data_IF_084069951612
#
_entry.id   IF_084069951612
#
_cell.length_a   1.000
_cell.length_b   1.000
_cell.length_c   1.000
_cell.angle_alpha   90.00
_cell.angle_beta   90.00
_cell.angle_gamma   90.00
#
_symmetry.space_group_name_H-M   'P 1'
#
loop_
_entity.id
_entity.type
_entity.pdbx_description
1 polymer ?
#
# COMPACT_ATOMS: atom_id res chain seq x y z
N UNK A 1 17.41 -31.74 -23.46
CA UNK A 1 17.25 -31.59 -21.86
C UNK A 1 17.22 -30.13 -22.15
N UNK A 2 18.43 -28.89 -22.48
CA UNK A 2 18.25 -27.67 -22.45
C UNK A 2 17.30 -26.78 -23.20
N UNK A 3 17.00 -27.37 -24.56
CA UNK A 3 15.58 -26.79 -25.09
C UNK A 3 14.95 -26.60 -24.40
N UNK A 4 14.00 -27.08 -23.89
CA UNK A 4 12.99 -27.27 -22.85
C UNK A 4 13.14 -26.05 -21.90
N UNK A 5 14.07 -26.11 -20.97
CA UNK A 5 14.49 -24.98 -20.34
C UNK A 5 14.40 -23.32 -20.63
N UNK A 6 14.82 -23.41 -21.67
CA UNK A 6 15.01 -22.35 -22.39
C UNK A 6 13.63 -21.19 -22.95
N UNK A 7 12.73 -22.89 -23.30
CA UNK A 7 11.45 -22.45 -23.96
C UNK A 7 10.48 -21.93 -22.62
N UNK A 8 10.84 -22.54 -21.64
CA UNK A 8 10.14 -22.53 -19.81
C UNK A 8 10.47 -21.10 -19.61
N UNK A 9 11.44 -20.77 -19.72
CA UNK A 9 12.28 -19.27 -19.18
C UNK A 9 11.49 -18.22 -20.32
N UNK A 10 11.56 -18.59 -21.42
CA UNK A 10 10.69 -17.56 -22.41
C UNK A 10 8.86 -17.08 -22.25
N UNK A 11 8.68 -18.29 -21.88
CA UNK A 11 7.46 -18.50 -21.46
C UNK A 11 7.21 -17.84 -20.14
N UNK A 12 7.96 -17.89 -19.07
CA UNK A 12 8.03 -17.40 -18.03
C UNK A 12 8.34 -16.00 -17.63
N UNK A 13 8.90 -15.67 -18.56
CA UNK A 13 9.04 -13.94 -19.11
C UNK A 13 8.27 -13.20 -19.63
N UNK A 14 7.22 -13.71 -20.76
CA UNK A 14 6.09 -13.54 -21.20
C UNK A 14 5.11 -13.62 -20.04
N UNK A 15 5.11 -14.47 -19.02
CA UNK A 15 3.69 -14.50 -18.57
C UNK A 15 4.27 -13.21 -16.90
N UNK A 16 5.55 -13.38 -16.87
CA UNK A 16 5.82 -12.10 -15.79
C UNK A 16 5.49 -10.85 -16.10
N UNK A 17 5.31 -10.71 -17.83
CA UNK A 17 5.42 -9.68 -18.35
C UNK A 17 3.82 -9.16 -18.66
N UNK A 18 3.09 -10.07 -18.31
CA UNK A 18 1.53 -10.26 -18.05
C UNK A 18 0.98 -10.07 -16.80
N UNK A 19 1.89 -10.11 -16.23
CA UNK A 19 1.73 -9.90 -14.80
C UNK A 19 1.54 -8.44 -14.18
N UNK A 20 2.62 -8.07 -14.65
CA UNK A 20 3.72 -6.81 -14.22
C UNK A 20 2.63 -6.05 -14.63
N UNK A 21 1.89 -6.22 -16.12
CA UNK A 21 1.03 -5.17 -16.79
C UNK A 21 -0.57 -5.60 -16.40
N UNK A 22 -1.01 -6.03 -15.12
CA UNK A 22 -1.85 -5.88 -14.55
C UNK A 22 -2.14 -4.87 -13.44
N UNK A 23 -3.02 -3.84 -13.85
CA UNK A 23 -2.78 -2.30 -12.91
C UNK A 23 -2.69 -2.56 -11.97
N UNK A 24 -3.36 -3.40 -11.02
CA UNK A 24 -3.68 -4.10 -9.53
C UNK A 24 -1.74 -4.33 -8.91
N UNK A 25 -1.50 -4.57 -9.67
CA UNK A 25 -0.09 -5.24 -8.55
C UNK A 25 0.81 -3.96 -8.59
N UNK A 26 1.12 -3.03 -10.12
CA UNK A 26 1.54 -1.54 -10.09
C UNK A 26 1.60 -1.01 -8.61
N UNK A 27 0.18 -0.72 -8.47
CA UNK A 27 -0.26 -0.01 -7.38
C UNK A 27 0.24 -0.75 -5.63
N UNK A 28 0.08 -2.28 -5.68
CA UNK A 28 0.04 -2.64 -4.40
C UNK A 28 1.78 -2.23 -4.46
N UNK A 29 2.18 -2.71 -5.50
CA UNK A 29 3.86 -2.26 -5.49
C UNK A 29 4.38 -1.39 -5.29
N UNK A 30 3.82 -0.20 -5.25
CA UNK A 30 3.96 1.16 -4.97
C UNK A 30 3.59 1.65 -3.47
N UNK A 31 2.62 0.95 -3.23
CA UNK A 31 2.22 1.92 -1.73
C UNK A 31 2.84 0.84 -1.05
N UNK A 32 3.28 -0.38 -0.89
CA UNK A 32 4.14 -1.09 -0.16
C UNK A 32 5.20 -0.76 -0.12
N UNK A 33 6.25 -0.28 -1.39
CA UNK A 33 7.40 0.85 -1.70
C UNK A 33 7.68 2.10 -0.92
N UNK A 34 6.17 2.90 -0.98
CA UNK A 34 6.32 4.02 -0.58
C UNK A 34 5.96 4.12 1.08
N UNK A 35 5.37 2.89 1.75
CA UNK A 35 5.04 2.88 3.08
C UNK A 35 6.23 1.90 3.98
N UNK A 36 7.27 1.26 3.48
CA UNK A 36 8.29 0.78 3.92
C UNK A 36 9.43 1.83 4.01
N UNK A 37 9.76 2.98 2.90
CA UNK A 37 10.52 4.16 2.94
C UNK A 37 9.93 5.13 3.77
N UNK A 38 8.45 5.11 4.31
CA UNK A 38 8.29 6.22 5.16
C UNK A 38 8.43 5.92 6.85
N UNK A 39 8.03 4.37 6.84
CA UNK A 39 8.29 4.08 7.96
C UNK A 39 9.81 3.95 8.16
N UNK A 40 11.28 4.18 7.72
CA UNK A 40 12.19 4.27 7.66
C UNK A 40 12.35 5.80 8.55
N UNK A 41 12.28 6.72 7.27
CA UNK A 41 12.11 8.37 7.69
C UNK A 41 11.47 8.57 9.24
N UNK A 42 10.29 7.80 9.73
CA UNK A 42 9.81 8.52 10.91
C UNK A 42 11.07 7.26 11.79
N UNK A 43 11.06 6.01 11.82
CA UNK A 43 12.49 5.39 12.44
C UNK A 43 13.76 6.58 12.56
N UNK A 44 14.30 6.37 11.36
CA UNK A 44 15.24 7.69 11.72
C UNK A 44 15.09 9.25 12.34
N UNK A 45 14.29 9.66 12.52
CA UNK A 45 13.82 10.60 13.37
C UNK A 45 13.69 10.95 14.40
N UNK A 46 13.14 9.60 14.67
CA UNK A 46 12.56 8.55 16.51
C UNK A 46 13.81 8.41 16.75
N UNK A 47 14.48 7.55 16.07
CA UNK A 47 15.52 7.00 16.79
C UNK A 47 16.85 7.73 16.80
N UNK A 48 17.46 8.49 15.69
CA UNK A 48 18.56 9.31 15.49
C UNK A 48 18.69 11.02 15.39
N UNK A 49 17.22 11.47 16.15
CA UNK A 49 17.60 12.60 15.87
C UNK A 49 16.70 12.94 17.70
N UNK A 50 15.93 12.53 17.87
CA UNK A 50 14.84 12.52 19.18
C UNK A 50 15.22 11.70 20.39
N UNK A 51 15.49 10.87 20.01
CA UNK A 51 16.35 9.58 21.01
C UNK A 51 17.31 9.96 22.03
N UNK A 52 18.67 10.46 21.33
CA UNK A 52 19.69 11.35 21.66
C UNK A 52 19.33 12.32 22.37
N UNK A 53 18.46 13.32 22.05
CA UNK A 53 17.98 14.67 22.60
C UNK A 53 17.47 13.84 23.64
N UNK A 54 16.66 13.08 23.76
CA UNK A 54 15.83 12.63 25.23
C UNK A 54 17.24 12.16 26.28
N UNK A 55 18.33 10.87 25.71
CA UNK A 55 19.29 10.37 26.50
C UNK A 55 19.74 11.33 27.15
N UNK A 56 20.30 12.53 26.39
CA UNK A 56 21.06 13.75 26.81
C UNK A 56 20.09 14.78 27.91
N UNK A 57 19.11 14.92 27.36
CA UNK A 57 17.75 15.57 28.84
C UNK A 57 17.67 14.71 30.45
N UNK A 58 17.78 13.38 30.12
CA UNK A 58 16.90 12.21 31.07
C UNK A 58 18.22 11.70 31.48
N UNK A 59 19.67 11.11 30.97
CA UNK A 59 20.76 10.32 31.42
C UNK A 59 21.87 11.11 31.06
N UNK A 60 22.17 12.56 30.72
CA UNK A 60 23.37 12.69 29.97
C UNK A 60 24.14 12.09 29.00
N UNK A 61 25.18 12.04 29.33
CA UNK A 61 26.08 11.73 28.26
C UNK A 61 25.87 9.66 27.80
N UNK A 62 25.22 9.41 28.96
CA UNK A 62 24.81 7.80 28.77
C UNK A 62 23.51 7.40 27.79
N UNK A 63 23.87 6.33 27.12
CA UNK A 63 22.78 6.08 26.65
C UNK A 63 21.72 4.80 27.33
N UNK A 64 20.40 5.25 26.76
CA UNK A 64 19.59 4.25 27.65
C UNK A 64 19.39 2.68 27.26
N UNK A 65 20.60 2.56 26.02
CA UNK A 65 20.58 1.45 25.31
C UNK A 65 21.29 0.31 26.06
N UNK A 66 22.29 1.11 26.71
CA UNK A 66 23.79 0.45 27.49
C UNK A 66 23.21 -0.40 29.31
N UNK A 67 22.41 0.31 29.43
CA UNK A 67 21.42 -0.34 30.39
C UNK A 67 21.07 -2.08 30.20
N UNK A 68 22.09 -3.24 31.06
CA UNK A 68 22.22 -4.55 30.91
C UNK A 68 22.30 -4.91 32.06
N UNK A 69 21.38 -5.77 32.09
CA UNK A 69 21.24 -6.51 33.65
C UNK A 69 22.44 -7.87 33.62
N UNK A 70 23.49 -7.99 33.97
CA UNK A 70 24.08 -9.49 33.69
C UNK A 70 23.85 -10.46 34.79
N UNK A 71 23.76 -11.72 34.26
CA UNK A 71 22.91 -12.41 35.38
C UNK A 71 23.82 -13.31 35.61
N UNK A 72 24.66 -14.00 34.61
CA UNK A 72 26.54 -14.65 34.98
C UNK A 72 26.63 -14.20 33.75
N UNK A 73 28.43 -14.42 33.54
CA UNK A 73 29.59 -14.62 33.51
C UNK A 73 29.37 -14.15 31.67
N UNK A 74 28.74 -14.24 30.89
CA UNK A 74 28.26 -13.65 29.27
C UNK A 74 27.11 -13.60 28.93
N UNK A 75 26.17 -13.32 29.83
CA UNK A 75 24.72 -13.78 29.64
C UNK A 75 23.81 -12.69 29.88
N UNK A 76 23.67 -11.44 29.16
CA UNK A 76 23.35 -9.97 29.44
C UNK A 76 21.74 -9.76 28.82
N UNK A 77 20.76 -9.73 30.05
CA UNK A 77 19.44 -8.72 29.80
C UNK A 77 19.69 -7.23 29.27
N UNK A 78 19.35 -7.09 28.14
CA UNK A 78 19.53 -6.02 27.56
C UNK A 78 18.35 -4.88 27.37
N UNK A 79 18.04 -5.16 28.99
CA UNK A 79 16.74 -4.13 29.19
C UNK A 79 16.57 -2.80 29.10
N UNK A 80 17.54 -2.34 28.61
CA UNK A 80 17.85 -0.81 28.02
C UNK A 80 17.28 -0.60 26.75
N UNK A 81 17.15 -1.52 25.99
CA UNK A 81 17.06 -1.70 24.38
C UNK A 81 15.76 -1.58 24.08
N UNK A 82 14.66 -2.68 25.41
CA UNK A 82 13.22 -3.03 25.13
C UNK A 82 12.62 -1.68 25.64
N UNK A 83 13.33 -0.69 26.71
CA UNK A 83 12.71 0.86 27.03
C UNK A 83 12.75 1.74 26.31
N UNK A 84 13.68 1.49 25.30
CA UNK A 84 14.12 2.47 24.50
C UNK A 84 13.05 1.99 23.36
N UNK A 85 12.97 0.71 22.59
CA UNK A 85 11.99 0.06 22.01
C UNK A 85 10.32 0.97 22.21
N UNK A 86 10.38 0.83 23.51
CA UNK A 86 8.63 1.25 23.80
C UNK A 86 8.72 2.68 24.11
N UNK A 87 9.81 3.34 24.48
CA UNK A 87 10.04 5.15 24.35
C UNK A 87 9.56 5.73 22.47
N UNK A 88 10.41 4.73 21.66
CA UNK A 88 10.61 5.08 20.17
C UNK A 88 9.23 4.48 19.93
N UNK A 89 8.31 4.01 19.89
CA UNK A 89 6.99 3.48 19.80
C UNK A 89 5.61 4.53 19.92
N UNK A 90 6.02 5.00 21.45
CA UNK A 90 4.97 6.15 21.85
C UNK A 90 5.63 7.62 20.68
N UNK A 91 6.80 7.43 20.58
CA UNK A 91 7.13 8.69 19.16
C UNK A 91 6.81 8.22 18.37
N UNK A 92 6.88 7.39 17.41
CA UNK A 92 6.64 7.04 16.70
C UNK A 92 4.73 6.97 16.34
N UNK A 93 4.37 6.77 17.29
CA UNK A 93 2.73 6.80 17.58
C UNK A 93 2.02 7.90 17.49
N UNK A 94 2.63 9.29 18.59
CA UNK A 94 2.80 10.63 18.67
C UNK A 94 2.37 11.44 17.14
N UNK A 95 3.81 10.67 16.47
CA UNK A 95 4.01 11.25 15.15
C UNK A 95 2.82 10.81 13.74
N UNK A 96 2.62 9.99 14.37
CA UNK A 96 1.76 9.32 12.97
C UNK A 96 -0.14 9.98 13.39
N UNK A 97 -0.20 10.73 14.72
CA UNK A 97 -1.24 11.06 15.23
C UNK A 97 -1.34 12.27 14.65
N UNK A 98 -0.12 13.03 14.76
CA UNK A 98 -0.18 14.29 14.56
C UNK A 98 -0.13 14.63 12.88
N UNK A 99 0.49 14.03 12.37
CA UNK A 99 0.62 14.07 11.04
C UNK A 99 -1.01 13.57 10.42
N UNK A 100 -1.44 12.29 11.12
CA UNK A 100 -3.02 12.07 10.92
C UNK A 100 -4.27 13.35 10.88
N UNK A 101 -4.49 13.85 11.76
CA UNK A 101 -4.56 14.99 12.66
C UNK A 101 -4.50 15.97 11.59
N UNK A 102 -3.50 16.45 11.73
CA UNK A 102 -2.92 17.73 10.85
C UNK A 102 -3.26 17.05 9.23
N UNK A 103 -2.82 15.94 8.33
CA UNK A 103 -3.57 15.83 7.35
C UNK A 103 -4.83 16.00 6.64
N UNK A 104 -5.68 15.46 8.07
CA UNK A 104 -7.38 14.58 8.13
C UNK A 104 -8.03 15.95 7.96
N UNK A 105 -7.66 17.28 8.92
CA UNK A 105 -8.33 18.63 9.18
C UNK A 105 -7.83 19.55 8.14
N UNK A 106 -6.71 19.37 7.11
CA UNK A 106 -6.48 19.75 5.85
C UNK A 106 -7.38 19.27 4.25
N UNK A 107 -7.17 17.68 4.39
CA UNK A 107 -7.71 17.08 3.90
C UNK A 107 -9.38 16.86 3.39
N UNK A 108 -10.15 17.02 4.69
CA UNK A 108 -11.42 17.60 4.74
C UNK A 108 -12.00 18.84 4.20
N UNK A 109 -10.97 19.55 4.52
CA UNK A 109 -11.13 21.17 3.42
C UNK A 109 -11.28 21.51 2.16
N UNK A 110 -9.93 20.25 1.71
CA UNK A 110 -9.59 20.38 -0.09
C UNK A 110 -9.81 19.49 -0.57
N UNK A 111 -10.07 18.01 -0.67
CA UNK A 111 -10.36 17.31 -1.54
C UNK A 111 -12.10 16.51 -1.05
N UNK A 112 -12.81 16.29 -1.94
CA UNK A 112 -13.70 14.97 -2.62
C UNK A 112 -12.39 14.31 -3.28
N UNK A 113 -12.42 13.53 -3.31
CA UNK A 113 -11.57 12.54 -4.10
C UNK A 113 -11.51 12.18 -5.44
N UNK A 114 -10.28 13.13 -6.26
CA UNK A 114 -10.59 12.84 -7.29
C UNK A 114 -9.41 11.32 -7.19
N UNK A 115 -10.72 10.28 -7.35
CA UNK A 115 -10.07 8.85 -7.53
C UNK A 115 -9.90 8.61 -8.86
N UNK A 116 -8.45 8.03 -9.35
CA UNK A 116 -8.26 7.54 -10.69
C UNK A 116 -8.84 7.67 -12.01
N UNK A 117 -9.20 8.99 -12.27
CA UNK A 117 -10.16 9.22 -13.15
C UNK A 117 -10.31 8.36 -14.52
N UNK A 118 -9.17 8.16 -15.23
CA UNK A 118 -8.79 7.42 -16.45
C UNK A 118 -9.69 5.81 -16.49
N UNK A 119 -9.33 5.33 -15.48
CA UNK A 119 -9.90 4.05 -15.70
C UNK A 119 -11.34 4.33 -15.17
N UNK A 120 -11.89 4.66 -14.29
CA UNK A 120 -13.07 4.82 -13.77
C UNK A 120 -13.73 4.88 -15.48
N UNK A 121 -13.26 5.98 -15.90
CA UNK A 121 -13.73 6.68 -17.34
C UNK A 121 -13.74 5.78 -18.59
N UNK A 122 -13.10 4.98 -18.69
CA UNK A 122 -12.95 4.07 -19.71
C UNK A 122 -13.89 2.53 -19.42
N UNK A 123 -13.83 2.36 -18.07
CA UNK A 123 -14.93 1.26 -18.05
C UNK A 123 -16.17 1.70 -17.55
N UNK A 124 -16.61 2.98 -17.28
CA UNK A 124 -17.98 3.40 -17.21
C UNK A 124 -18.26 3.53 -19.17
N UNK A 125 -17.48 4.12 -19.78
CA UNK A 125 -17.19 4.67 -21.29
C UNK A 125 -18.11 2.59 -21.98
N UNK A 126 -17.28 1.69 -21.75
CA UNK A 126 -17.56 0.35 -21.92
C UNK A 126 -19.02 0.19 -21.18
N UNK A 127 -19.27 -0.30 -19.68
CA UNK A 127 -20.65 -0.58 -19.66
C UNK A 127 -21.73 0.27 -20.55
N UNK A 128 -21.49 1.51 -20.53
CA UNK A 128 -22.47 1.97 -21.32
C UNK A 128 -22.88 1.75 -22.52
N UNK A 129 -21.56 1.23 -23.40
CA UNK A 129 -21.47 1.30 -24.99
C UNK A 129 -22.48 -0.82 -24.46
N UNK A 130 -22.38 -1.44 -23.33
CA UNK A 130 -22.57 -3.00 -23.15
C UNK A 130 -24.26 -2.71 -23.24
N UNK A 131 -24.41 -1.76 -22.41
CA UNK A 131 -25.82 -1.45 -22.12
C UNK A 131 -26.75 -1.15 -23.34
N UNK A 132 -25.94 -0.13 -24.03
CA UNK A 132 -26.57 0.30 -25.01
C UNK A 132 -26.97 -0.96 -26.26
N UNK A 133 -25.96 -2.08 -26.50
CA UNK A 133 -25.88 -3.15 -27.14
C UNK A 133 -27.03 -4.01 -26.86
N UNK A 134 -27.18 -4.24 -25.57
CA UNK A 134 -28.30 -4.81 -24.72
C UNK A 134 -29.34 -4.70 -25.11
N UNK A 135 -30.25 -3.33 -25.01
CA UNK A 135 -31.01 -2.73 -25.13
C UNK A 135 -31.24 -2.63 -26.56
N UNK A 136 -30.19 -2.87 -27.71
CA UNK A 136 -30.88 -2.72 -28.97
C UNK A 136 -30.95 -4.15 -29.66
N UNK A 137 -30.33 -5.08 -28.71
CA UNK A 137 -30.48 -6.73 -29.17
C UNK A 137 -32.35 -6.99 -28.43
N UNK A 138 -32.47 -6.86 -27.40
CA UNK A 138 -34.18 -6.44 -26.71
C UNK A 138 -34.69 -6.54 -27.59
N UNK A 139 -34.91 -4.81 -28.05
CA UNK A 139 -35.50 -4.61 -29.08
C UNK A 139 -36.10 -5.27 -30.53
N UNK A 140 -34.90 -5.71 -31.05
CA UNK A 140 -34.77 -6.86 -32.02
C UNK A 140 -35.40 -7.76 -32.17
N UNK A 141 -35.41 -8.56 -31.04
CA UNK A 141 -35.74 -9.94 -30.80
C UNK A 141 -37.32 -9.48 -30.22
N UNK A 142 -37.66 -8.66 -29.46
CA UNK A 142 -39.26 -7.60 -30.00
C UNK A 142 -39.87 -8.00 -31.04
N UNK A 143 -39.12 -7.29 -32.01
CA UNK A 143 -40.19 -7.38 -33.02
C UNK A 143 -39.77 -8.16 -34.16
N UNK A 144 -38.13 -9.18 -34.19
CA UNK A 144 -38.79 -10.46 -34.52
C UNK A 144 -39.54 -11.33 -34.02
N UNK A 145 -40.10 -11.27 -32.71
CA UNK A 145 -41.38 -11.78 -32.37
C UNK A 145 -42.68 -11.56 -32.74
N UNK A 146 -42.77 -10.37 -33.14
CA UNK A 146 -44.17 -9.86 -33.21
C UNK A 146 -44.32 -9.95 -34.77
N UNK A 147 -42.69 -10.34 -35.35
CA UNK A 147 -43.26 -10.47 -36.98
C UNK A 147 -44.02 -11.87 -37.13
N UNK A 148 -42.89 -12.60 -36.28
CA UNK A 148 -43.80 -14.06 -36.13
C UNK A 148 -44.93 -14.33 -36.12
N UNK A 149 -45.50 -14.08 -34.62
CA UNK A 149 -46.47 -13.70 -34.65
C UNK A 149 -47.84 -13.35 -35.46
N UNK A 150 -47.64 -12.53 -36.36
CA UNK A 150 -48.22 -11.79 -37.22
C UNK A 150 -48.25 -12.75 -38.53
N UNK A 151 -47.55 -13.75 -38.79
CA UNK A 151 -47.69 -14.58 -39.66
C UNK A 151 -47.92 -15.98 -39.86
N UNK A 152 -48.77 -16.17 -38.88
CA UNK A 152 -49.55 -17.30 -38.11
C UNK A 152 -50.75 -16.80 -38.46
#
# INVERSE_FOLDING_TARGET
MFKNISAKIKNFKKGFDKFFNEVNFLKLAITLIVSQLFSKVVTSLSTDIIMPFINWLLYGTKSLKDLKFNLRDDINVNYGLFIQNICEFFLVSLFFYIILTYIISKIIIIHQPKSNNNENQNNNKIITKLNKLEIERNEILKQIKEILEYKK
#
